data_IF_381029959794
#
_entry.id   IF_381029959794
#
_cell.length_a   1.000
_cell.length_b   1.000
_cell.length_c   1.000
_cell.angle_alpha   90.00
_cell.angle_beta   90.00
_cell.angle_gamma   90.00
#
_symmetry.space_group_name_H-M   'P 1'
#
loop_
_entity.id
_entity.type
_entity.pdbx_description
1 polymer ?
#
# COMPACT_ATOMS: atom_id res chain seq x y z
N UNK A 1 6.71 -7.82 22.62
CA UNK A 1 5.58 -6.85 21.51
C UNK A 1 5.17 -7.77 20.20
N UNK A 2 4.12 -8.12 20.40
CA UNK A 2 3.38 -8.94 19.47
C UNK A 2 3.62 -8.72 18.06
N UNK A 3 3.97 -10.31 16.83
CA UNK A 3 4.96 -9.69 15.91
C UNK A 3 4.04 -9.27 14.78
N UNK A 4 2.55 -9.10 14.98
CA UNK A 4 1.62 -8.64 14.06
C UNK A 4 1.46 -7.24 14.29
N UNK A 5 1.56 -7.02 15.56
CA UNK A 5 1.02 -5.21 15.38
C UNK A 5 2.64 -3.92 15.36
N UNK A 6 3.13 -4.53 15.15
CA UNK A 6 4.62 -3.72 14.23
C UNK A 6 4.37 -4.00 12.89
N UNK A 7 3.62 -5.24 11.85
CA UNK A 7 3.73 -5.32 10.49
C UNK A 7 2.32 -3.54 9.98
N UNK A 8 1.05 -3.85 10.87
CA UNK A 8 -0.01 -3.06 10.78
C UNK A 8 0.74 -1.83 10.89
N UNK A 9 1.35 -1.03 12.22
CA UNK A 9 2.10 0.16 12.31
C UNK A 9 2.66 0.54 10.50
N UNK A 10 3.89 -0.49 10.37
CA UNK A 10 4.54 -0.02 9.33
C UNK A 10 3.77 -0.04 8.06
N UNK A 11 2.69 -0.26 7.44
CA UNK A 11 1.97 -0.43 6.67
C UNK A 11 0.97 0.93 6.35
N UNK A 12 0.29 0.73 7.71
CA UNK A 12 -0.10 2.22 8.37
C UNK A 12 0.96 3.72 7.84
N UNK A 13 1.89 3.56 8.28
CA UNK A 13 2.61 4.58 7.96
C UNK A 13 3.66 4.40 6.54
N UNK A 14 3.51 3.54 6.21
CA UNK A 14 3.82 3.36 4.52
C UNK A 14 2.91 3.85 3.66
N UNK A 15 1.64 3.60 3.89
CA UNK A 15 0.46 4.07 3.57
C UNK A 15 -0.39 5.55 3.40
N UNK A 16 0.43 6.20 4.80
CA UNK A 16 0.68 7.51 5.11
C UNK A 16 1.61 8.19 4.11
N UNK A 17 2.77 7.84 3.97
CA UNK A 17 3.71 8.24 3.44
C UNK A 17 3.71 8.60 1.56
N UNK A 18 2.54 7.07 1.07
CA UNK A 18 2.56 7.02 -0.20
C UNK A 18 1.10 7.78 0.08
N UNK A 19 0.19 8.57 0.77
CA UNK A 19 -0.87 9.79 0.41
C UNK A 19 -0.20 10.98 0.29
N UNK A 20 1.20 11.19 1.18
CA UNK A 20 1.55 12.35 1.62
C UNK A 20 2.50 12.64 -0.06
N UNK A 21 3.37 11.64 0.00
CA UNK A 21 3.54 12.27 -1.86
C UNK A 21 2.87 12.09 -2.44
N UNK A 22 1.32 10.92 -3.03
CA UNK A 22 0.85 10.94 -4.31
C UNK A 22 -0.05 12.42 -4.01
N UNK A 23 -0.95 12.88 -2.75
CA UNK A 23 -1.65 13.80 -2.21
C UNK A 23 -0.88 15.18 -2.44
N UNK A 24 -0.12 15.55 -2.12
CA UNK A 24 0.93 16.74 -2.18
C UNK A 24 1.82 16.85 -2.95
N UNK A 25 3.40 16.12 -3.15
CA UNK A 25 4.32 16.02 -3.50
C UNK A 25 3.92 16.14 -4.89
N UNK A 26 3.64 14.31 -5.77
CA UNK A 26 3.02 14.27 -7.22
C UNK A 26 2.75 15.27 -7.74
N UNK A 27 1.53 15.98 -6.58
CA UNK A 27 0.13 16.97 -7.49
C UNK A 27 0.80 18.21 -7.41
N UNK A 28 1.89 18.84 -6.06
CA UNK A 28 2.56 20.37 -6.47
C UNK A 28 3.51 20.58 -7.52
N UNK A 29 3.92 18.95 -7.91
CA UNK A 29 5.51 18.88 -8.93
C UNK A 29 4.73 18.41 -10.04
N UNK A 30 3.41 18.63 -10.20
CA UNK A 30 3.18 17.33 -11.50
C UNK A 30 4.06 17.84 -12.93
N UNK A 31 4.04 18.88 -12.98
CA UNK A 31 4.89 19.36 -14.34
C UNK A 31 6.42 18.45 -14.57
N UNK A 32 7.22 17.49 -13.47
CA UNK A 32 8.09 17.25 -13.11
C UNK A 32 7.95 15.55 -13.24
N UNK A 33 6.43 14.98 -13.21
CA UNK A 33 6.23 13.75 -12.82
C UNK A 33 5.26 13.18 -13.91
N UNK A 34 4.81 14.18 -14.43
CA UNK A 34 3.42 13.85 -15.43
C UNK A 34 2.34 13.14 -15.79
N UNK A 35 2.42 12.30 -14.32
CA UNK A 35 0.65 11.93 -13.71
C UNK A 35 -0.52 13.05 -13.82
N UNK A 36 -1.34 13.52 -14.08
CA UNK A 36 -2.92 13.83 -14.20
C UNK A 36 -2.65 14.12 -12.72
N UNK A 37 -3.04 15.52 -12.06
CA UNK A 37 -3.69 15.71 -10.78
C UNK A 37 -5.08 14.77 -9.94
N UNK A 38 -5.71 14.59 -11.19
CA UNK A 38 -6.83 13.78 -10.76
C UNK A 38 -6.67 12.27 -10.16
N UNK A 39 -5.62 11.77 -11.44
CA UNK A 39 -5.57 9.98 -10.44
C UNK A 39 -4.40 10.21 -9.80
N UNK A 40 -3.86 11.19 -9.23
CA UNK A 40 -3.01 10.93 -7.93
C UNK A 40 -3.68 11.31 -6.86
N UNK A 41 -4.79 12.04 -7.02
CA UNK A 41 -5.85 12.60 -6.12
C UNK A 41 -6.27 11.21 -5.28
N UNK A 42 -6.83 10.36 -6.53
CA UNK A 42 -7.38 9.09 -6.34
C UNK A 42 -6.57 8.05 -5.70
N UNK A 43 -5.51 7.78 -6.24
CA UNK A 43 -4.25 7.04 -5.84
C UNK A 43 -4.29 7.58 -4.07
N UNK A 44 -4.14 8.46 -4.03
CA UNK A 44 -3.57 9.23 -2.48
C UNK A 44 -5.00 9.09 -1.56
N UNK A 45 -6.44 9.23 -1.88
CA UNK A 45 -7.15 8.41 -1.16
C UNK A 45 -7.64 7.31 -1.20
N UNK A 46 -6.69 6.35 -1.67
CA UNK A 46 -7.31 5.25 -1.53
C UNK A 46 -6.09 4.76 -0.54
N UNK A 47 -4.06 5.62 -0.20
CA UNK A 47 -3.51 5.30 0.77
C UNK A 47 -4.25 5.28 2.02
N UNK A 48 -4.96 6.98 1.98
CA UNK A 48 -4.98 7.17 2.96
C UNK A 48 -6.24 6.11 3.54
N UNK A 49 -7.25 5.33 2.78
CA UNK A 49 -8.01 4.63 2.99
C UNK A 49 -7.15 3.32 3.82
N UNK A 50 -6.12 2.96 3.19
CA UNK A 50 -5.11 2.28 3.83
C UNK A 50 -5.01 2.18 4.98
N UNK A 51 -4.41 3.30 5.12
CA UNK A 51 -3.50 3.93 6.40
C UNK A 51 -4.65 3.98 7.44
N UNK A 52 -6.00 4.05 7.39
CA UNK A 52 -6.92 4.37 8.14
C UNK A 52 -7.38 2.81 8.77
N UNK A 53 -7.81 2.06 7.81
CA UNK A 53 -7.79 0.72 8.02
C UNK A 53 -6.91 0.06 8.56
N UNK A 54 -5.50 0.24 8.72
CA UNK A 54 -4.10 -0.74 9.19
C UNK A 54 -3.90 0.58 11.12
N UNK A 55 -4.33 1.00 11.18
CA UNK A 55 -4.87 2.14 12.27
C UNK A 55 -5.39 1.13 13.09
N UNK A 56 -7.00 0.93 12.20
CA UNK A 56 -8.41 0.58 12.67
C UNK A 56 -7.74 -0.93 13.15
N UNK A 57 -7.04 -1.76 12.32
CA UNK A 57 -6.75 -3.01 12.48
C UNK A 57 -5.73 -2.71 13.92
N UNK A 58 -4.78 -1.97 13.91
CA UNK A 58 -3.69 -1.94 15.38
C UNK A 58 -4.84 -1.92 16.25
N UNK A 59 -5.62 -1.37 16.49
CA UNK A 59 -6.28 -0.83 17.91
C UNK A 59 -6.97 -1.76 18.12
N UNK A 60 -8.04 -2.13 17.23
CA UNK A 60 -8.91 -3.53 17.54
C UNK A 60 -8.60 -4.86 17.63
N UNK A 61 -7.61 -5.17 16.76
CA UNK A 61 -7.30 -6.84 16.51
C UNK A 61 -6.63 -7.45 17.91
N UNK A 62 -8.02 -7.75 18.25
CA UNK A 62 -7.71 -9.18 19.81
C UNK A 62 -7.62 -10.51 19.07
N UNK A 63 -8.85 -10.56 18.00
CA UNK A 63 -8.99 -12.22 17.34
C UNK A 63 -8.67 -12.49 15.85
N UNK A 64 -8.87 -11.49 15.34
CA UNK A 64 -9.25 -11.69 13.81
C UNK A 64 -7.73 -11.46 12.82
N UNK A 65 -6.53 -10.62 13.60
CA UNK A 65 -5.42 -10.08 13.17
C UNK A 65 -4.99 -10.92 11.61
N UNK A 66 -4.80 -12.26 11.72
CA UNK A 66 -4.50 -12.50 10.47
C UNK A 66 -5.63 -12.59 9.23
N UNK A 67 -6.88 -12.22 9.56
CA UNK A 67 -7.71 -11.67 8.61
C UNK A 67 -7.98 -10.66 7.64
N UNK A 68 -7.54 -9.83 8.88
CA UNK A 68 -6.85 -8.28 8.35
C UNK A 68 -6.37 -8.04 7.68
N UNK A 69 -4.62 -8.77 8.30
CA UNK A 69 -3.13 -8.71 7.39
C UNK A 69 -3.26 -9.09 5.93
N UNK A 70 -3.93 -10.60 5.70
CA UNK A 70 -4.65 -10.74 4.46
C UNK A 70 -5.55 -10.19 3.71
N UNK A 71 -6.31 -9.47 4.11
CA UNK A 71 -7.35 -8.01 3.22
C UNK A 71 -6.20 -7.09 2.84
N UNK A 72 -5.44 -6.96 4.23
CA UNK A 72 -4.49 -5.64 3.21
C UNK A 72 -3.55 -5.85 2.65
N UNK A 73 -3.41 -7.38 2.27
CA UNK A 73 -2.36 -8.01 1.55
C UNK A 73 -2.97 -7.65 -0.21
N UNK A 74 -4.20 -8.00 0.16
CA UNK A 74 -5.07 -8.58 -1.10
C UNK A 74 -5.33 -7.50 -1.90
N UNK A 75 -5.46 -6.32 -0.65
CA UNK A 75 -6.01 -4.37 -1.22
C UNK A 75 -4.46 -3.76 -1.58
N UNK A 76 -3.40 -3.94 -1.05
CA UNK A 76 -2.22 -3.49 -1.51
C UNK A 76 -1.77 -4.63 -3.05
N UNK A 77 -2.07 -5.69 -3.27
CA UNK A 77 -1.71 -6.21 -4.62
C UNK A 77 -2.90 -5.76 -5.52
N UNK A 78 -3.90 -5.39 -5.43
CA UNK A 78 -4.70 -4.67 -6.30
C UNK A 78 -4.46 -3.12 -6.65
N UNK A 79 -3.97 -2.53 -5.15
CA UNK A 79 -3.73 -0.95 -5.90
C UNK A 79 -2.39 -1.51 -6.27
N UNK A 80 -1.51 -1.95 -6.40
CA UNK A 80 -0.55 -2.09 -7.25
C UNK A 80 -0.96 -2.46 -8.39
N UNK A 81 -1.89 -3.23 -9.25
CA UNK A 81 -2.48 -3.50 -10.34
C UNK A 81 -3.12 -2.24 -11.00
N UNK A 82 -3.97 -1.54 -10.23
CA UNK A 82 -4.09 -0.29 -10.58
C UNK A 82 -3.18 0.32 -10.68
N UNK A 83 -2.09 1.17 -10.26
CA UNK A 83 -1.30 1.91 -10.20
C UNK A 83 -0.58 1.52 -11.46
N UNK A 84 -0.33 -0.05 -11.85
CA UNK A 84 0.02 -0.36 -13.18
C UNK A 84 -0.40 0.04 -14.16
N UNK A 85 -2.22 -0.57 -14.34
CA UNK A 85 -2.39 0.01 -15.64
C UNK A 85 -2.59 1.25 -15.64
N UNK A 86 -2.86 2.37 -14.47
CA UNK A 86 -2.35 3.88 -15.09
C UNK A 86 -1.34 4.39 -15.38
N UNK A 87 0.00 3.38 -14.80
CA UNK A 87 1.31 3.52 -15.53
C UNK A 87 1.62 3.47 -17.20
N UNK A 88 0.97 2.44 -17.46
CA UNK A 88 0.93 2.06 -18.69
C UNK A 88 -0.27 2.84 -19.76
N UNK A 89 -1.33 3.45 -19.25
CA UNK A 89 -1.94 3.75 -19.73
C UNK A 89 -1.96 5.70 -19.96
N UNK A 90 -0.58 6.04 -18.78
CA UNK A 90 -0.60 7.82 -19.14
C UNK A 90 0.74 7.63 -19.39
N UNK A 91 1.53 6.52 -20.28
CA UNK A 91 3.24 6.06 -20.00
C UNK A 91 3.68 7.55 -21.34
N UNK A 92 2.91 7.85 -22.39
CA UNK A 92 3.34 8.64 -22.84
C UNK A 92 3.42 10.52 -22.03
N UNK A 93 2.82 10.71 -21.05
CA UNK A 93 2.39 11.66 -20.44
C UNK A 93 3.56 11.74 -18.59
N UNK A 94 3.89 10.12 -18.87
CA UNK A 94 4.98 10.34 -17.44
C UNK A 94 6.47 10.45 -18.25
N UNK A 95 7.00 11.14 -16.82
CA UNK A 95 8.64 11.61 -17.07
C UNK A 95 9.44 10.64 -16.87
N UNK A 96 10.91 10.44 -16.69
CA UNK A 96 11.58 9.33 -16.21
C UNK A 96 11.30 9.44 -14.94
N UNK A 97 11.43 10.45 -13.96
CA UNK A 97 10.83 10.88 -12.57
C UNK A 97 9.43 10.34 -12.26
N UNK A 98 8.55 10.31 -12.71
CA UNK A 98 7.29 9.66 -12.69
C UNK A 98 7.33 8.61 -12.87
N UNK A 99 7.72 7.68 -13.71
CA UNK A 99 8.09 6.46 -14.23
C UNK A 99 8.79 6.04 -12.87
N UNK A 100 10.13 6.03 -12.79
CA UNK A 100 10.81 5.84 -11.39
C UNK A 100 9.88 5.83 -9.98
N UNK A 101 9.51 7.22 -9.67
CA UNK A 101 8.65 7.12 -8.33
C UNK A 101 7.43 5.72 -8.72
N UNK A 102 6.78 5.41 -9.65
CA UNK A 102 5.84 4.75 -9.30
C UNK A 102 6.28 3.34 -9.45
N UNK A 103 7.26 2.57 -10.07
CA UNK A 103 8.07 1.79 -10.12
C UNK A 103 8.55 1.06 -8.64
N UNK A 104 9.07 2.83 -7.55
CA UNK A 104 9.56 2.46 -6.50
C UNK A 104 8.99 1.82 -5.60
N UNK A 105 7.21 2.96 -5.72
CA UNK A 105 6.63 2.61 -4.65
C UNK A 105 5.71 1.04 -5.16
N UNK A 106 5.40 0.82 -6.55
CA UNK A 106 5.16 -0.56 -6.70
C UNK A 106 5.55 -1.69 -5.93
N UNK A 107 7.26 -1.25 -6.30
CA UNK A 107 7.95 -2.89 -5.54
C UNK A 107 8.06 -2.57 -3.45
N UNK A 108 7.77 -1.89 -3.32
CA UNK A 108 7.80 -1.35 -1.91
C UNK A 108 6.16 -1.71 -1.28
N UNK A 109 5.11 -1.87 -1.66
CA UNK A 109 3.96 -2.21 -2.09
C UNK A 109 3.76 -3.34 -1.77
N UNK A 110 4.60 -3.90 -2.66
CA UNK A 110 4.27 -5.94 -3.50
C UNK A 110 5.52 -6.71 -2.33
N UNK A 111 6.50 -5.68 -1.83
CA UNK A 111 7.62 -6.46 -0.87
C UNK A 111 6.19 -6.33 0.65
N UNK A 112 5.90 -5.36 0.85
CA UNK A 112 4.80 -5.26 2.18
C UNK A 112 3.87 -6.32 2.29
N UNK A 113 3.34 -6.19 1.09
CA UNK A 113 2.02 -7.12 1.00
C UNK A 113 2.40 -9.00 1.16
N UNK A 114 3.99 -9.13 0.50
CA UNK A 114 4.14 -10.29 0.58
C UNK A 114 4.36 -10.65 2.09
N UNK A 115 5.20 -9.91 2.90
CA UNK A 115 5.41 -9.76 3.80
C UNK A 115 4.47 -10.22 5.15
N UNK A 116 3.07 -9.39 4.27
CA UNK A 116 1.97 -9.45 5.41
C UNK A 116 1.03 -10.55 4.79
N UNK A 117 1.31 -11.32 3.81
CA UNK A 117 0.79 -12.79 3.58
C UNK A 117 1.42 -13.59 4.31
N UNK A 118 2.57 -13.72 3.70
CA UNK A 118 3.40 -14.36 4.28
C UNK A 118 3.14 -14.96 6.09
N UNK A 119 2.91 -13.72 6.56
CA UNK A 119 2.94 -13.76 8.06
C UNK A 119 1.18 -14.65 8.51
N UNK A 120 0.26 -14.11 7.50
CA UNK A 120 -0.98 -14.40 8.07
C UNK A 120 -0.83 -15.82 7.60
N UNK A 121 -0.14 -16.86 6.71
CA UNK A 121 -0.05 -17.97 6.47
C UNK A 121 0.58 -18.98 7.62
N UNK A 122 1.92 -18.48 7.88
CA UNK A 122 3.08 -18.94 8.80
C UNK A 122 2.67 -19.21 9.87
N UNK A 123 1.17 -18.55 11.07
CA UNK A 123 1.09 -19.20 12.15
C UNK A 123 -0.31 -19.47 11.66
N UNK A 124 -1.16 -20.14 10.38
CA UNK A 124 -2.14 -21.45 10.08
C UNK A 124 -1.19 -22.28 10.46
N UNK A 125 -0.27 -22.83 10.17
CA UNK A 125 0.43 -24.29 10.40
C UNK A 125 0.35 -24.75 11.73
N UNK A 126 0.92 -23.55 12.54
CA UNK A 126 1.30 -24.03 14.67
C UNK A 126 -0.17 -23.69 14.92
N UNK A 127 -1.18 -23.51 14.40
CA UNK A 127 -2.81 -23.77 14.85
C UNK A 127 -3.36 -25.15 14.33
N UNK A 128 -3.00 -25.51 13.38
CA UNK A 128 -3.39 -26.89 12.70
C UNK A 128 -2.96 -28.37 13.26
N UNK A 129 -2.36 -27.61 14.19
CA UNK A 129 -0.86 -28.96 14.82
C UNK A 129 -1.05 -28.82 16.30
N UNK A 130 -2.04 -28.38 16.85
CA UNK A 130 -2.90 -28.41 18.36
C UNK A 130 -4.24 -29.15 18.29
#
# INVERSE_FOLDING_TARGET
MNRPKKLFLIDALGAFVSALCLGYLLVRFEHLFGMPKNVLYVLASIAIGFSINSIASWAFAKESWRRALRIIAIANLLYCCITVVLVLYYWQYLTALGLAYFMIEIILVVLLSYAEFRNSLVFRVHLDKK
#
